data_IF_539978616967
#
_entry.id   IF_539978616967
#
_cell.length_a   1.000
_cell.length_b   1.000
_cell.length_c   1.000
_cell.angle_alpha   90.00
_cell.angle_beta   90.00
_cell.angle_gamma   90.00
#
_symmetry.space_group_name_H-M   'P 1'
#
loop_
_entity.id
_entity.type
_entity.pdbx_description
1 polymer ?
#
# COMPACT_ATOMS: atom_id res chain seq x y z
N UNK A 1 -39.57 10.72 5.98
CA UNK A 1 -38.40 9.94 6.40
C UNK A 1 -37.82 9.93 4.87
N UNK A 2 -36.68 10.43 5.10
CA UNK A 2 -35.97 10.69 3.19
C UNK A 2 -34.71 9.82 3.73
N UNK A 3 -35.04 8.44 3.08
CA UNK A 3 -33.39 7.75 2.92
C UNK A 3 -32.48 7.98 2.46
N UNK A 4 -31.64 8.82 3.06
CA UNK A 4 -30.15 9.35 2.99
C UNK A 4 -29.29 7.95 1.78
N UNK A 5 -28.96 9.47 0.68
CA UNK A 5 -27.80 8.14 0.07
C UNK A 5 -26.97 7.38 0.59
N UNK A 6 -26.98 6.12 0.94
CA UNK A 6 -25.68 5.55 1.33
C UNK A 6 -24.74 5.78 0.37
N UNK A 7 -23.25 6.40 0.84
CA UNK A 7 -22.28 6.28 -0.38
C UNK A 7 -21.69 4.90 -0.09
N UNK A 8 -22.37 4.36 -1.39
CA UNK A 8 -21.66 3.17 -1.99
C UNK A 8 -20.09 3.76 -2.37
N UNK A 9 -19.48 3.35 -0.98
CA UNK A 9 -17.64 3.15 -1.23
C UNK A 9 -17.76 2.38 -2.19
N UNK A 10 -17.66 2.40 -3.39
CA UNK A 10 -17.52 1.63 -4.25
C UNK A 10 -15.76 1.08 -4.37
N UNK A 11 -16.11 -0.43 -4.17
CA UNK A 11 -14.68 -1.08 -3.63
C UNK A 11 -14.31 -0.98 -4.22
N UNK A 12 -12.44 -0.08 -4.27
CA UNK A 12 -11.40 0.23 -5.20
C UNK A 12 -11.49 -0.99 -5.87
N UNK A 13 -11.59 -0.82 -7.32
CA UNK A 13 -11.73 -1.53 -8.18
C UNK A 13 -9.91 -2.39 -7.96
N UNK A 14 -10.29 -3.82 -7.76
CA UNK A 14 -8.65 -4.67 -7.82
C UNK A 14 -8.28 -4.62 -9.27
N UNK A 15 -7.19 -3.65 -9.12
CA UNK A 15 -6.32 -3.89 -10.68
C UNK A 15 -5.95 -4.97 -10.58
N UNK A 16 -6.37 -5.73 -11.68
CA UNK A 16 -6.14 -6.94 -11.94
C UNK A 16 -4.44 -6.89 -13.01
N UNK A 17 -3.71 -5.48 -12.35
CA UNK A 17 -2.50 -5.32 -12.43
C UNK A 17 -1.38 -5.73 -11.59
N UNK A 18 -0.42 -6.39 -11.89
CA UNK A 18 0.93 -6.42 -11.06
C UNK A 18 0.87 -5.83 -9.56
N UNK A 19 0.39 -6.86 -8.83
CA UNK A 19 0.65 -6.20 -6.84
C UNK A 19 2.00 -4.71 -6.99
N UNK A 20 0.97 -3.79 -6.30
CA UNK A 20 1.99 -2.69 -6.21
C UNK A 20 2.34 -2.69 -4.68
N UNK A 21 3.84 -2.49 -4.46
CA UNK A 21 4.30 -2.22 -2.87
C UNK A 21 4.74 -1.08 -2.62
N UNK A 22 4.64 -0.57 -1.63
CA UNK A 22 5.24 0.38 -0.58
C UNK A 22 6.12 0.00 -0.60
N UNK A 23 7.45 1.66 -1.33
CA UNK A 23 8.72 1.22 -1.23
C UNK A 23 9.34 2.05 0.52
N UNK A 24 8.33 2.25 0.76
CA UNK A 24 8.93 3.11 2.81
C UNK A 24 7.70 3.36 3.07
N UNK A 25 7.38 3.27 4.50
CA UNK A 25 6.73 4.16 5.25
C UNK A 25 6.41 5.37 4.31
N UNK A 26 4.91 5.72 4.56
CA UNK A 26 3.96 6.71 3.95
C UNK A 26 2.59 6.95 4.61
N UNK A 27 2.61 8.16 4.40
CA UNK A 27 1.18 8.55 4.70
C UNK A 27 0.09 9.02 3.54
N UNK A 28 -0.77 8.71 3.27
CA UNK A 28 -1.18 9.24 1.94
C UNK A 28 -1.77 9.98 2.39
N UNK A 29 -1.72 11.70 1.60
CA UNK A 29 -1.57 12.66 1.84
C UNK A 29 -3.51 13.04 1.53
N UNK A 30 -4.17 12.13 1.29
CA UNK A 30 -5.77 12.51 0.70
C UNK A 30 -6.02 11.74 1.72
N UNK A 31 -6.12 10.74 2.49
CA UNK A 31 -6.89 10.24 3.68
C UNK A 31 -5.60 9.58 5.29
N UNK A 32 -6.67 9.06 5.82
CA UNK A 32 -5.92 8.25 7.26
C UNK A 32 -5.28 7.32 7.37
N UNK A 33 -4.59 6.82 6.01
CA UNK A 33 -4.49 5.40 5.61
C UNK A 33 -2.65 5.55 5.63
N UNK A 34 -2.20 4.72 6.13
CA UNK A 34 -0.92 4.67 6.30
C UNK A 34 -0.25 3.11 5.45
N UNK A 35 0.99 3.28 5.18
CA UNK A 35 1.01 2.24 4.36
C UNK A 35 2.73 2.07 5.15
N UNK A 36 3.22 0.69 5.53
CA UNK A 36 4.41 0.33 5.66
C UNK A 36 5.17 -0.22 4.44
N UNK A 37 6.49 -0.01 5.06
CA UNK A 37 7.53 -0.93 3.79
C UNK A 37 6.90 -1.71 3.20
N UNK A 38 6.88 -2.22 2.18
CA UNK A 38 6.58 -3.50 1.55
C UNK A 38 5.48 -4.00 1.68
N UNK A 39 4.21 -3.23 2.31
CA UNK A 39 3.40 -3.19 2.04
C UNK A 39 1.93 -3.02 0.69
N UNK A 40 1.34 -4.11 0.79
CA UNK A 40 0.55 -4.25 -0.66
C UNK A 40 -0.42 -2.80 -0.73
N UNK A 41 -0.36 -2.33 -1.62
CA UNK A 41 -0.82 -1.11 -2.45
C UNK A 41 -2.44 -1.66 -2.53
N UNK A 42 -3.27 -2.22 -2.37
CA UNK A 42 -4.84 -3.17 -2.77
C UNK A 42 -5.78 -2.45 -3.11
N UNK A 43 -6.03 -1.19 -1.88
CA UNK A 43 -7.00 -0.66 -1.74
C UNK A 43 -6.64 0.86 -2.29
N UNK A 44 -5.55 1.22 -3.03
CA UNK A 44 -5.38 2.30 -3.62
C UNK A 44 -5.91 2.76 -5.67
N UNK A 45 -6.45 2.93 -5.97
CA UNK A 45 -6.99 3.39 -7.33
C UNK A 45 -6.02 3.31 -8.05
N UNK A 46 -5.86 3.35 -9.45
CA UNK A 46 -4.38 2.96 -10.90
C UNK A 46 -4.31 4.88 -10.52
N UNK A 47 -4.75 6.03 -10.54
CA UNK A 47 -4.34 7.04 -10.55
C UNK A 47 -3.88 7.63 -9.45
N UNK A 48 -4.17 7.28 -7.88
CA UNK A 48 -3.35 7.11 -6.78
C UNK A 48 -1.91 6.43 -6.90
N UNK A 49 -1.61 5.34 -8.07
CA UNK A 49 -0.68 4.33 -7.69
C UNK A 49 0.78 5.12 -8.43
N UNK A 50 0.05 5.82 -9.58
CA UNK A 50 0.55 6.68 -10.86
C UNK A 50 1.41 7.70 -9.70
N UNK A 51 0.41 8.37 -8.81
CA UNK A 51 1.00 9.51 -8.11
C UNK A 51 2.08 9.10 -7.52
N UNK A 52 2.23 7.48 -6.16
CA UNK A 52 2.70 7.23 -5.53
C UNK A 52 3.83 6.90 -5.94
N UNK A 53 3.77 6.25 -7.56
CA UNK A 53 5.20 5.96 -8.41
C UNK A 53 5.90 6.85 -8.71
N UNK A 54 5.41 7.92 -9.49
CA UNK A 54 5.81 9.16 -9.51
C UNK A 54 6.77 10.09 -8.17
N UNK A 55 6.25 9.43 -7.27
CA UNK A 55 6.62 10.21 -6.09
C UNK A 55 7.83 9.02 -5.31
N UNK A 56 7.73 7.98 -5.87
CA UNK A 56 8.90 6.97 -5.94
C UNK A 56 8.51 6.26 -4.48
N UNK A 57 7.04 5.90 -3.91
CA UNK A 57 6.47 5.71 -3.02
C UNK A 57 6.08 4.28 -2.99
N UNK A 58 5.72 3.91 -4.66
CA UNK A 58 5.12 2.70 -4.92
C UNK A 58 6.51 2.29 -5.64
N UNK A 59 6.80 0.90 -6.05
CA UNK A 59 7.11 -0.10 -6.77
C UNK A 59 5.91 -1.05 -7.31
N UNK A 60 6.57 -1.87 -8.34
CA UNK A 60 6.26 -3.57 -8.57
C UNK A 60 6.75 -4.51 -8.19
N UNK A 61 8.11 -4.00 -7.45
CA UNK A 61 8.81 -5.11 -7.06
C UNK A 61 8.62 -4.61 -5.28
N UNK A 62 8.18 -5.99 -4.56
CA UNK A 62 7.74 -5.97 -3.15
C UNK A 62 9.63 -5.54 -2.56
N UNK A 63 9.80 -4.27 -1.99
CA UNK A 63 11.31 -3.98 -0.89
C UNK A 63 10.86 -5.03 -0.11
N UNK A 64 12.01 -5.82 0.58
CA UNK A 64 11.66 -6.49 1.75
C UNK A 64 11.01 -5.83 2.71
N UNK A 65 10.25 -6.00 3.25
CA UNK A 65 9.42 -5.41 4.39
C UNK A 65 10.18 -5.69 5.37
N UNK A 66 9.80 -4.34 6.27
CA UNK A 66 10.99 -4.76 7.59
C UNK A 66 10.34 -5.97 8.79
N UNK A 67 9.25 -6.12 8.14
CA UNK A 67 8.79 -7.94 9.13
C UNK A 67 9.34 -8.79 8.47
N UNK A 68 9.99 -8.94 7.73
CA UNK A 68 10.63 -10.10 6.69
C UNK A 68 12.65 -9.51 6.67
N UNK A 69 12.64 -8.23 6.89
CA UNK A 69 14.16 -8.24 7.36
C UNK A 69 14.58 -8.00 8.78
N UNK A 70 13.24 -7.92 9.48
CA UNK A 70 13.39 -8.26 11.03
C UNK A 70 13.79 -9.70 11.62
N UNK A 71 12.54 -10.19 10.60
CA UNK A 71 12.93 -11.80 10.96
C UNK A 71 14.27 -12.41 10.21
N UNK A 72 14.91 -11.99 8.94
CA UNK A 72 15.98 -12.40 8.72
C UNK A 72 17.19 -11.83 9.61
N UNK A 73 17.10 -10.60 9.93
CA UNK A 73 17.83 -10.08 11.06
C UNK A 73 18.14 -10.76 12.63
N UNK A 74 16.56 -11.17 12.65
CA UNK A 74 17.01 -12.06 14.03
C UNK A 74 17.47 -13.62 13.80
N UNK A 75 16.89 -14.08 12.87
CA UNK A 75 17.44 -15.25 12.69
C UNK A 75 19.15 -15.42 12.14
N UNK A 76 19.44 -14.52 11.97
CA UNK A 76 20.73 -14.02 11.54
C UNK A 76 21.62 -13.72 12.90
N UNK A 77 21.12 -12.90 14.05
CA UNK A 77 21.15 -12.33 15.27
C UNK A 77 21.37 -13.97 16.41
N UNK A 78 20.17 -14.82 15.99
CA UNK A 78 20.35 -16.16 16.51
C UNK A 78 21.30 -17.32 15.92
N UNK A 79 21.67 -17.44 14.58
CA UNK A 79 22.78 -17.89 14.50
C UNK A 79 23.95 -18.15 14.66
#
# INVERSE_FOLDING_TARGET
MDPKPKTDAKPAAKTEGKPHYATRDFKDAGTTRYFERGAELTDVSAGELVNYRAAGLASFEKPKSPAEAEKAALDEALG
#
